data_IF_579127947317
#
_entry.id   IF_579127947317
#
_cell.length_a   1.000
_cell.length_b   1.000
_cell.length_c   1.000
_cell.angle_alpha   90.00
_cell.angle_beta   90.00
_cell.angle_gamma   90.00
#
_symmetry.space_group_name_H-M   'P 1'
#
loop_
_entity.id
_entity.type
_entity.pdbx_description
1 polymer ?
#
# COMPACT_ATOMS: atom_id res chain seq x y z
N UNK A 1 3.28 1.14 21.53
CA UNK A 1 4.44 2.20 21.04
C UNK A 1 3.77 3.65 21.36
N UNK A 2 2.70 4.15 19.84
CA UNK A 2 2.18 5.44 19.83
C UNK A 2 1.34 5.71 21.24
N UNK A 3 1.07 5.15 22.06
CA UNK A 3 0.16 5.00 22.93
C UNK A 3 1.77 6.14 24.05
N UNK A 4 2.93 5.94 24.36
CA UNK A 4 4.44 6.13 24.54
C UNK A 4 4.86 7.05 24.44
N UNK A 5 5.34 7.28 22.92
CA UNK A 5 5.31 8.31 21.76
C UNK A 5 4.28 9.77 22.06
N UNK A 6 3.30 9.64 22.35
CA UNK A 6 1.83 10.39 22.28
C UNK A 6 1.56 11.18 20.79
N UNK A 7 1.97 10.28 20.35
CA UNK A 7 1.66 10.58 18.95
C UNK A 7 0.46 9.73 18.13
N UNK A 8 -0.37 10.33 17.16
CA UNK A 8 -1.39 10.05 16.56
C UNK A 8 -0.85 9.01 15.28
N UNK A 9 -1.46 7.58 15.36
CA UNK A 9 -0.89 6.89 13.94
C UNK A 9 -1.25 7.75 12.84
N UNK A 10 -2.70 8.18 12.74
CA UNK A 10 -3.25 8.56 11.86
C UNK A 10 -2.29 9.64 11.39
N UNK A 11 -1.77 10.23 11.36
CA UNK A 11 -0.45 11.57 10.94
C UNK A 11 0.60 10.78 10.08
N UNK A 12 0.72 9.31 10.33
CA UNK A 12 1.49 8.95 9.90
C UNK A 12 0.96 8.06 8.25
N UNK A 13 -0.14 8.34 7.90
CA UNK A 13 -0.58 7.34 6.27
C UNK A 13 0.04 8.38 5.61
N UNK A 14 0.20 9.43 5.47
CA UNK A 14 0.96 10.19 4.74
C UNK A 14 2.31 9.91 4.68
N UNK A 15 3.31 10.11 5.40
CA UNK A 15 4.97 9.84 5.68
C UNK A 15 5.19 8.58 5.62
N UNK A 16 4.79 7.75 5.92
CA UNK A 16 4.82 6.35 5.25
C UNK A 16 5.25 6.55 4.06
N UNK A 17 4.36 6.78 2.79
CA UNK A 17 4.02 6.26 1.38
C UNK A 17 5.58 6.18 0.88
N UNK A 18 6.76 7.14 0.96
CA UNK A 18 7.82 6.95 -0.07
C UNK A 18 8.27 5.59 1.09
N UNK A 19 8.05 5.41 2.10
CA UNK A 19 8.76 4.09 2.71
C UNK A 19 7.79 2.86 2.18
N UNK A 20 6.72 2.76 2.13
CA UNK A 20 6.14 1.60 1.02
C UNK A 20 6.38 1.47 0.18
N UNK A 21 6.99 2.61 -0.92
CA UNK A 21 7.95 2.65 -2.15
C UNK A 21 8.83 1.99 -2.33
N UNK A 22 9.63 2.57 -0.97
CA UNK A 22 10.80 1.32 -1.22
C UNK A 22 10.94 0.25 -0.96
N UNK A 23 10.33 -0.24 0.08
CA UNK A 23 9.77 -1.59 -0.25
C UNK A 23 9.32 -2.51 -1.47
N UNK A 24 8.03 -1.63 -2.27
CA UNK A 24 7.47 -2.01 -3.35
C UNK A 24 8.46 -2.26 -4.59
N UNK A 25 8.86 -0.79 -4.49
CA UNK A 25 10.02 -0.62 -5.59
C UNK A 25 11.29 -1.25 -5.74
N UNK A 26 11.54 -1.38 -4.81
CA UNK A 26 12.89 -2.59 -4.52
C UNK A 26 12.40 -4.02 -5.13
N UNK A 27 11.00 -4.61 -4.69
CA UNK A 27 10.83 -5.45 -4.82
C UNK A 27 10.26 -5.70 -6.64
N UNK A 28 9.66 -4.66 -6.73
CA UNK A 28 9.33 -4.76 -8.02
C UNK A 28 10.51 -4.29 -9.53
N UNK A 29 11.58 -3.84 -8.45
CA UNK A 29 12.83 -4.12 -9.50
C UNK A 29 13.42 -5.29 -9.31
N UNK A 30 13.43 -6.50 -8.64
CA UNK A 30 13.44 -7.14 -8.13
C UNK A 30 13.01 -8.72 -9.09
N UNK A 31 11.71 -8.48 -9.18
CA UNK A 31 10.78 -8.88 -10.11
C UNK A 31 11.08 -8.60 -11.70
N UNK A 32 11.36 -7.36 -12.18
CA UNK A 32 11.79 -7.55 -13.65
C UNK A 32 13.67 -7.81 -13.58
N UNK A 33 14.33 -8.28 -12.95
CA UNK A 33 15.93 -9.11 -13.05
C UNK A 33 16.33 -7.78 -13.07
N UNK A 34 16.37 -6.70 -12.50
CA UNK A 34 17.48 -5.57 -12.35
C UNK A 34 18.18 -5.17 -11.02
N UNK A 35 17.78 -5.87 -10.07
CA UNK A 35 18.06 -6.13 -8.84
C UNK A 35 18.09 -7.57 -8.41
N UNK A 36 19.30 -7.80 -7.72
CA UNK A 36 19.76 -9.35 -7.59
C UNK A 36 18.87 -10.21 -7.43
N UNK A 37 18.14 -11.37 -7.24
CA UNK A 37 17.14 -12.05 -6.23
C UNK A 37 17.83 -12.42 -5.16
N UNK A 38 18.12 -12.24 -4.00
CA UNK A 38 18.27 -11.95 -2.52
C UNK A 38 17.07 -12.22 -1.96
N UNK A 39 17.44 -13.03 -0.48
CA UNK A 39 16.91 -13.33 0.92
C UNK A 39 16.18 -11.94 1.43
N UNK A 40 16.73 -11.11 0.97
CA UNK A 40 16.70 -9.46 1.54
C UNK A 40 16.02 -8.61 0.98
N UNK A 41 15.73 -9.18 -0.13
CA UNK A 41 15.11 -7.90 -1.17
C UNK A 41 13.58 -8.45 -1.60
N UNK A 42 13.69 -9.93 -1.62
CA UNK A 42 12.14 -10.84 -1.70
C UNK A 42 11.73 -10.58 -0.27
N UNK A 43 10.31 -11.16 -0.60
CA UNK A 43 9.31 -11.09 0.71
C UNK A 43 9.47 -12.55 1.57
N UNK A 44 9.18 -12.25 2.80
CA UNK A 44 9.10 -11.09 3.25
C UNK A 44 10.36 -10.40 3.78
N UNK A 45 11.67 -10.84 3.89
CA UNK A 45 12.37 -10.26 3.92
C UNK A 45 12.69 -8.33 4.05
N UNK A 46 11.93 -8.04 2.79
CA UNK A 46 12.46 -6.75 2.12
C UNK A 46 11.27 -5.84 3.27
N UNK A 47 10.04 -6.25 3.50
CA UNK A 47 9.35 -5.38 4.06
C UNK A 47 9.59 -5.75 5.87
N UNK A 48 10.24 -6.86 6.20
CA UNK A 48 11.12 -6.73 7.25
C UNK A 48 11.62 -5.92 7.83
N UNK A 49 12.96 -5.18 6.35
CA UNK A 49 13.88 -4.45 6.87
C UNK A 49 13.21 -3.05 6.54
N UNK A 50 12.31 -2.77 5.47
CA UNK A 50 12.03 -1.37 5.57
C UNK A 50 11.22 -1.14 6.52
N UNK A 51 10.39 -2.27 7.26
CA UNK A 51 9.30 -1.86 8.41
C UNK A 51 10.36 -1.41 9.81
N UNK A 52 11.31 -2.15 9.90
CA UNK A 52 12.17 -2.08 10.92
C UNK A 52 13.10 -0.52 10.61
N UNK A 53 13.22 -0.29 9.66
CA UNK A 53 13.97 1.00 9.28
C UNK A 53 12.91 2.34 9.14
N UNK A 54 11.54 1.96 8.88
CA UNK A 54 10.60 2.77 9.24
C UNK A 54 10.58 3.13 10.73
N UNK A 55 10.11 2.26 11.59
CA UNK A 55 10.25 2.33 13.02
C UNK A 55 11.55 2.97 13.65
N UNK A 56 12.47 2.60 13.33
CA UNK A 56 14.00 3.38 14.06
C UNK A 56 13.76 4.86 13.30
N UNK A 57 13.21 4.87 12.09
CA UNK A 57 13.06 6.69 11.78
C UNK A 57 12.30 7.09 12.42
N UNK A 58 10.89 6.74 13.07
CA UNK A 58 10.24 7.14 13.62
C UNK A 58 10.24 7.63 14.65
N UNK A 59 10.99 6.55 15.54
CA UNK A 59 11.40 7.01 16.75
C UNK A 59 12.81 7.74 16.78
N UNK A 60 13.45 7.98 15.58
CA UNK A 60 14.52 8.98 15.90
C UNK A 60 13.99 10.15 15.35
N UNK A 61 13.11 10.52 14.61
CA UNK A 61 12.07 11.87 14.30
C UNK A 61 11.75 12.36 15.39
N UNK A 62 10.90 11.38 16.29
CA UNK A 62 10.18 12.13 17.65
C UNK A 62 11.24 12.70 18.29
N UNK A 63 12.43 11.91 18.45
CA UNK A 63 13.53 12.46 19.53
C UNK A 63 14.20 13.49 19.14
N UNK A 64 14.10 13.54 17.61
CA UNK A 64 14.59 14.99 16.69
C UNK A 64 13.35 15.90 17.33
N UNK A 65 12.13 15.94 16.67
CA UNK A 65 11.20 16.72 17.43
C UNK A 65 11.45 17.48 19.11
N UNK A 66 11.61 16.40 19.81
CA UNK A 66 11.69 16.87 20.89
C UNK A 66 13.17 17.62 21.48
N UNK A 67 14.04 17.29 20.68
CA UNK A 67 15.34 18.58 21.09
C UNK A 67 15.19 19.72 19.67
N UNK A 68 14.83 19.80 18.99
CA UNK A 68 15.29 20.88 18.21
C UNK A 68 13.81 21.33 17.21
N UNK A 69 12.73 20.83 17.66
CA UNK A 69 11.87 21.26 17.19
C UNK A 69 11.10 21.52 15.89
N UNK A 70 11.84 20.36 15.58
CA UNK A 70 11.61 19.86 14.14
C UNK A 70 10.67 18.98 13.60
N UNK A 71 9.67 19.08 12.82
CA UNK A 71 8.28 18.23 12.76
C UNK A 71 8.74 16.93 12.04
N UNK A 72 7.94 16.14 13.18
CA UNK A 72 8.77 14.64 12.75
C UNK A 72 8.09 13.92 11.42
N UNK A 73 6.96 14.21 11.06
CA UNK A 73 5.99 13.68 9.56
C UNK A 73 7.02 14.23 8.64
N UNK A 74 7.91 15.39 8.79
CA UNK A 74 8.49 15.88 7.44
C UNK A 74 9.60 14.46 7.66
N UNK A 75 10.49 15.03 8.42
CA UNK A 75 12.19 13.75 8.86
C UNK A 75 11.10 12.27 8.22
N UNK A 76 10.05 11.83 8.62
CA UNK A 76 9.85 10.69 8.07
C UNK A 76 9.37 10.34 6.50
N UNK A 77 8.80 11.67 6.13
CA UNK A 77 8.69 11.54 4.49
C UNK A 77 10.00 11.81 4.00
N UNK A 78 10.33 13.31 4.34
CA UNK A 78 11.93 12.95 3.54
C UNK A 78 12.90 11.91 3.72
N UNK A 79 13.20 11.29 4.49
CA UNK A 79 13.96 10.19 4.60
C UNK A 79 13.52 9.24 3.71
N UNK A 80 12.41 8.54 3.80
CA UNK A 80 11.95 7.50 2.79
C UNK A 80 12.13 7.66 1.07
N UNK A 81 12.23 9.63 1.08
CA UNK A 81 11.81 10.02 -0.26
C UNK A 81 13.57 9.89 -0.86
N UNK A 82 14.54 10.13 0.34
CA UNK A 82 15.69 9.94 0.46
C UNK A 82 16.42 8.29 -0.22
N UNK A 83 15.86 7.38 0.77
CA UNK A 83 15.79 6.17 0.64
C UNK A 83 15.01 5.57 -1.00
N UNK A 84 14.08 6.10 -1.49
CA UNK A 84 13.25 5.84 -2.51
C UNK A 84 14.57 6.18 -3.75
N UNK A 85 15.62 6.83 -3.74
CA UNK A 85 16.24 7.34 -4.89
C UNK A 85 16.85 6.24 -5.61
N UNK A 86 17.27 5.23 -5.05
CA UNK A 86 17.81 4.35 -5.77
C UNK A 86 16.82 3.70 -6.68
N UNK A 87 15.83 2.83 -6.01
CA UNK A 87 14.90 2.85 -6.59
C UNK A 87 14.57 3.40 -8.22
N UNK A 88 13.87 4.88 -7.95
CA UNK A 88 13.89 5.87 -8.90
C UNK A 88 14.87 5.54 -10.40
N UNK A 89 16.21 5.66 -9.59
CA UNK A 89 17.28 5.64 -10.64
C UNK A 89 17.19 4.12 -11.56
N UNK A 90 17.10 3.12 -11.30
CA UNK A 90 16.78 1.97 -11.98
C UNK A 90 15.73 1.85 -12.17
N UNK A 91 14.47 2.47 -12.24
CA UNK A 91 13.28 2.48 -12.91
C UNK A 91 13.71 1.49 -14.70
N UNK A 92 13.04 1.17 -14.97
CA UNK A 92 13.03 0.61 -16.39
C UNK A 92 11.52 1.65 -17.24
N UNK A 93 11.90 1.83 -18.65
CA UNK A 93 11.23 2.78 -19.19
C UNK A 93 9.45 2.05 -19.27
N UNK A 94 8.42 3.15 -18.25
CA UNK A 94 7.11 2.32 -18.29
C UNK A 94 6.55 2.42 -19.75
N UNK A 95 5.70 1.07 -19.68
CA UNK A 95 4.96 0.71 -20.74
C UNK A 95 3.70 2.04 -20.19
N UNK A 96 2.90 2.67 -21.16
CA UNK A 96 2.12 3.74 -20.60
C UNK A 96 0.54 3.16 -20.51
N UNK A 97 0.27 1.58 -21.23
CA UNK A 97 -0.73 0.90 -21.77
C UNK A 97 -1.42 0.62 -20.27
N UNK A 98 -0.61 -0.60 -19.60
CA UNK A 98 -1.06 -0.95 -18.34
C UNK A 98 -1.17 0.19 -17.05
N UNK A 99 -0.19 1.40 -17.54
CA UNK A 99 0.01 2.32 -16.26
C UNK A 99 -1.16 3.21 -16.62
N UNK A 100 -1.83 3.55 -17.89
CA UNK A 100 -3.54 4.29 -17.79
C UNK A 100 -4.36 3.39 -17.49
N UNK A 101 -4.40 2.23 -18.00
CA UNK A 101 -5.39 1.44 -17.91
C UNK A 101 -5.73 0.60 -16.54
N UNK A 102 -4.66 0.52 -15.49
CA UNK A 102 -4.61 0.20 -13.91
C UNK A 102 -4.95 1.67 -13.35
N UNK A 103 -4.38 2.54 -13.78
CA UNK A 103 -5.03 4.43 -13.07
C UNK A 103 -6.60 4.46 -13.25
N UNK A 104 -7.10 4.23 -14.49
CA UNK A 104 -8.42 4.23 -14.88
C UNK A 104 -9.35 3.53 -13.84
N UNK A 105 -9.44 2.05 -14.10
CA UNK A 105 -9.54 1.17 -13.24
C UNK A 105 -9.83 2.05 -11.74
N UNK A 106 -8.72 2.16 -11.33
CA UNK A 106 -8.47 2.07 -9.70
C UNK A 106 -9.10 3.97 -9.59
N UNK A 107 -8.94 4.27 -10.31
CA UNK A 107 -10.26 5.58 -10.11
C UNK A 107 -11.71 5.89 -10.19
N UNK A 108 -11.92 5.20 -11.15
CA UNK A 108 -13.65 4.41 -11.50
C UNK A 108 -13.69 3.94 -10.12
N UNK A 109 -12.83 2.71 -9.44
CA UNK A 109 -13.76 2.08 -8.35
C UNK A 109 -13.54 3.06 -7.25
N UNK A 110 -12.76 3.78 -6.88
CA UNK A 110 -12.13 4.96 -6.03
C UNK A 110 -13.11 5.75 -5.98
N UNK A 111 -13.72 6.29 -7.17
CA UNK A 111 -14.73 7.18 -7.40
C UNK A 111 -16.45 7.13 -7.15
N UNK A 112 -17.00 6.07 -7.20
CA UNK A 112 -18.05 4.94 -6.76
C UNK A 112 -18.17 5.24 -5.48
N UNK A 113 -17.02 4.56 -4.68
CA UNK A 113 -17.08 4.57 -3.50
C UNK A 113 -16.74 5.51 -2.43
N UNK A 114 -16.09 7.12 -3.16
CA UNK A 114 -15.77 8.15 -2.56
C UNK A 114 -17.40 8.52 -2.55
N UNK A 115 -17.95 8.68 -3.90
CA UNK A 115 -19.32 8.98 -3.80
C UNK A 115 -20.51 8.60 -2.86
N UNK A 116 -20.02 7.21 -2.88
CA UNK A 116 -21.59 6.55 -1.79
C UNK A 116 -20.51 6.61 -0.40
N UNK A 117 -19.45 7.21 0.20
CA UNK A 117 -19.38 7.48 1.24
C UNK A 117 -19.42 8.82 2.18
N UNK A 118 -19.31 10.01 0.29
CA UNK A 118 -20.65 11.28 1.12
C UNK A 118 -21.79 10.96 1.71
N UNK A 119 -22.77 9.57 1.46
CA UNK A 119 -23.71 9.46 2.71
C UNK A 119 -23.11 8.12 3.64
N UNK A 120 -22.45 7.36 3.90
CA UNK A 120 -22.28 6.22 4.53
C UNK A 120 -21.44 6.49 5.48
N UNK A 121 -21.69 6.82 6.50
CA UNK A 121 -20.79 7.16 7.80
C UNK A 121 -19.39 6.00 7.73
N UNK A 122 -19.49 5.03 7.38
CA UNK A 122 -18.35 4.51 7.62
C UNK A 122 -17.14 4.80 6.50
N UNK A 123 -17.56 5.13 5.42
CA UNK A 123 -16.69 5.84 4.34
C UNK A 123 -16.64 7.49 3.94
N UNK A 124 -16.98 8.48 5.32
CA UNK A 124 -17.58 9.33 5.23
C UNK A 124 -15.92 9.60 6.02
N UNK A 125 -15.13 8.68 6.78
CA UNK A 125 -13.65 9.03 7.20
C UNK A 125 -12.64 8.77 5.88
N UNK A 126 -11.96 9.86 5.66
CA UNK A 126 -10.57 10.11 4.74
C UNK A 126 -9.82 8.42 4.88
N UNK A 127 -9.20 8.10 6.01
CA UNK A 127 -8.98 6.73 6.44
C UNK A 127 -9.37 6.00 6.11
N UNK A 128 -10.72 5.68 5.98
CA UNK A 128 -11.26 4.37 5.61
C UNK A 128 -11.30 4.62 4.28
N UNK A 129 -11.62 5.62 3.16
CA UNK A 129 -11.90 5.44 2.17
C UNK A 129 -10.59 5.10 1.45
N UNK A 130 -9.21 6.28 1.99
CA UNK A 130 -8.05 5.38 2.14
C UNK A 130 -7.49 4.24 1.72
N UNK A 131 -7.81 3.79 3.07
CA UNK A 131 -7.31 2.13 2.98
C UNK A 131 -8.45 1.45 2.34
N UNK A 132 -9.87 1.59 1.58
CA UNK A 132 -10.78 0.61 1.07
C UNK A 132 -9.71 1.11 -0.96
N UNK A 133 -9.17 2.64 -0.67
CA UNK A 133 -8.64 2.68 -1.97
C UNK A 133 -7.41 2.11 -2.19
N UNK A 134 -6.75 1.80 -1.23
CA UNK A 134 -4.93 0.95 -1.45
C UNK A 134 -5.68 -0.48 -1.78
N UNK A 135 -6.39 -0.76 -0.83
CA UNK A 135 -6.94 -2.46 -1.52
C UNK A 135 -7.52 -1.90 -3.16
N UNK A 136 -8.33 -1.68 -3.51
CA UNK A 136 -9.29 -1.54 -4.64
C UNK A 136 -7.71 -1.10 -5.99
N UNK A 137 -7.03 -0.32 -5.43
CA UNK A 137 -5.49 -0.48 -6.51
C UNK A 137 -4.81 -1.70 -6.64
N UNK A 138 -4.82 -2.46 -5.25
CA UNK A 138 -4.08 -3.94 -5.62
C UNK A 138 -4.94 -4.85 -6.35
N UNK A 139 -6.51 -4.60 -6.18
CA UNK A 139 -7.22 -5.19 -6.84
C UNK A 139 -7.16 -4.66 -8.75
N UNK A 140 -6.93 -3.99 -8.74
CA UNK A 140 -7.14 -3.19 -10.20
C UNK A 140 -5.54 -3.44 -10.93
N UNK A 141 -4.39 -3.73 -10.26
CA UNK A 141 -3.13 -3.66 -10.76
C UNK A 141 -3.12 -5.45 -11.27
N UNK A 142 -4.25 -6.52 -10.35
CA UNK A 142 -4.16 -7.82 -10.01
C UNK A 142 -5.27 -7.97 -11.56
N UNK A 143 -6.30 -7.26 -11.65
CA UNK A 143 -6.88 -7.58 -12.58
C UNK A 143 -6.57 -7.14 -13.75
N UNK A 144 -5.98 -5.87 -13.94
CA UNK A 144 -4.87 -5.95 -15.33
C UNK A 144 -3.80 -6.78 -15.59
N UNK A 145 -3.41 -7.40 -14.61
CA UNK A 145 -1.81 -8.32 -15.11
C UNK A 145 -2.22 -9.84 -15.25
N UNK A 146 -3.60 -10.07 -15.21
CA UNK A 146 -3.82 -11.67 -14.94
C UNK A 146 -5.04 -11.65 -16.38
N UNK A 147 -5.87 -11.06 -16.80
CA UNK A 147 -6.70 -11.02 -17.30
C UNK A 147 -5.84 -10.47 -18.54
N UNK A 148 -5.16 -9.36 -19.01
CA UNK A 148 -4.52 -8.91 -20.24
C UNK A 148 -2.78 -9.20 -20.18
N UNK A 149 -2.22 -9.60 -19.60
CA UNK A 149 -1.00 -9.83 -19.36
C UNK A 149 -0.19 -11.20 -19.18
N UNK A 150 -1.27 -12.09 -18.67
CA UNK A 150 -1.09 -13.25 -18.46
C UNK A 150 -0.31 -13.90 -17.15
N UNK A 151 -0.13 -12.52 -16.06
CA UNK A 151 0.40 -12.88 -14.98
C UNK A 151 -0.59 -13.96 -14.18
N UNK A 152 0.27 -14.27 -13.56
CA UNK A 152 -0.78 -15.17 -11.95
C UNK A 152 -0.78 -14.44 -10.69
N UNK A 153 -2.15 -14.64 -9.96
CA UNK A 153 -2.62 -14.68 -8.40
C UNK A 153 -1.64 -15.32 -7.56
N UNK A 154 -0.68 -15.33 -6.79
CA UNK A 154 -0.34 -15.53 -5.73
C UNK A 154 -0.86 -16.09 -4.29
N UNK A 155 -1.75 -15.21 -4.06
CA UNK A 155 -2.68 -15.52 -2.78
C UNK A 155 -3.78 -16.21 -2.90
N UNK A 156 -3.71 -17.94 -2.44
CA UNK A 156 -4.41 -18.80 -2.58
C UNK A 156 -6.03 -18.88 -2.43
N UNK A 157 -6.62 -17.60 -1.60
CA UNK A 157 -8.30 -17.39 -2.30
C UNK A 157 -8.82 -16.97 -2.97
N UNK A 158 -7.82 -15.69 -3.28
CA UNK A 158 -7.90 -15.07 -5.09
C UNK A 158 -7.87 -16.12 -6.04
N UNK A 159 -6.74 -17.12 -6.29
CA UNK A 159 -6.46 -17.84 -7.34
C UNK A 159 -7.61 -18.99 -7.09
N UNK A 160 -8.06 -19.46 -5.99
CA UNK A 160 -9.30 -20.25 -6.04
C UNK A 160 -10.50 -19.76 -6.99
N UNK A 161 -11.10 -18.51 -6.57
CA UNK A 161 -11.86 -17.57 -7.45
C UNK A 161 -12.06 -17.36 -8.46
N UNK A 162 -10.36 -16.90 -9.05
CA UNK A 162 -10.22 -16.90 -10.05
C UNK A 162 -10.46 -18.01 -11.06
N UNK A 163 -9.72 -18.50 -10.58
CA UNK A 163 -10.20 -19.82 -11.44
C UNK A 163 -11.30 -20.82 -11.81
N UNK A 164 -12.68 -20.44 -10.69
CA UNK A 164 -13.47 -20.72 -11.04
C UNK A 164 -14.25 -19.66 -11.77
N UNK A 165 -14.12 -18.38 -11.80
CA UNK A 165 -14.60 -17.56 -12.54
C UNK A 165 -14.07 -16.98 -13.88
N UNK A 166 -12.80 -18.05 -14.56
CA UNK A 166 -11.82 -17.16 -14.83
C UNK A 166 -11.55 -15.66 -15.32
N UNK A 167 -11.49 -15.16 -14.28
CA UNK A 167 -10.96 -13.74 -14.26
C UNK A 167 -11.00 -13.15 -13.09
N UNK A 168 -9.76 -12.49 -13.29
CA UNK A 168 -9.26 -11.77 -11.64
C UNK A 168 -10.21 -10.94 -10.84
N UNK A 169 -11.64 -10.12 -12.01
CA UNK A 169 -12.25 -9.07 -11.36
C UNK A 169 -13.23 -9.78 -10.33
N UNK A 170 -12.62 -10.98 -9.63
CA UNK A 170 -13.44 -11.10 -8.49
C UNK A 170 -13.04 -10.98 -7.70
N UNK A 171 -11.52 -10.00 -7.82
CA UNK A 171 -10.70 -9.80 -6.71
C UNK A 171 -11.64 -8.26 -6.14
N UNK A 172 -12.01 -7.79 -6.50
CA UNK A 172 -13.00 -6.38 -6.12
C UNK A 172 -14.28 -6.91 -5.47
N UNK A 173 -15.07 -7.50 -5.62
CA UNK A 173 -16.24 -7.70 -4.37
C UNK A 173 -15.58 -8.18 -3.63
N UNK A 174 -14.42 -9.35 -3.54
CA UNK A 174 -14.17 -10.00 -2.42
C UNK A 174 -12.65 -8.70 -1.41
N UNK A 175 -12.17 -8.12 -1.60
CA UNK A 175 -11.47 -7.25 -1.17
C UNK A 175 -12.35 -6.18 -0.63
N UNK A 176 -13.48 -5.78 -1.86
CA UNK A 176 -14.67 -4.65 -0.63
C UNK A 176 -15.16 -5.13 0.19
N UNK A 177 -15.67 -6.38 0.31
CA UNK A 177 -16.27 -7.34 1.04
C UNK A 177 -15.38 -7.61 2.47
N UNK A 178 -14.41 -8.08 2.35
CA UNK A 178 -13.44 -8.08 3.63
C UNK A 178 -13.06 -6.59 3.81
N UNK A 179 -12.49 -5.84 3.41
CA UNK A 179 -12.03 -4.82 4.09
C UNK A 179 -12.95 -3.86 5.02
N UNK A 180 -14.39 -3.56 3.81
CA UNK A 180 -15.49 -2.99 4.43
C UNK A 180 -15.92 -3.51 5.77
N UNK A 181 -15.74 -5.18 6.14
CA UNK A 181 -16.40 -5.44 7.02
C UNK A 181 -15.48 -5.54 7.86
N UNK A 182 -13.75 -5.51 8.02
CA UNK A 182 -12.35 -5.22 8.72
C UNK A 182 -12.53 -3.74 9.11
N UNK A 183 -12.95 -2.89 8.23
CA UNK A 183 -13.10 -1.57 9.26
C UNK A 183 -14.37 -1.39 9.78
N UNK A 184 -15.45 -2.20 9.74
CA UNK A 184 -17.04 -1.70 10.43
C UNK A 184 -16.15 -2.43 12.02
N UNK A 185 -15.32 -3.38 12.00
CA UNK A 185 -15.27 -3.63 13.41
C UNK A 185 -14.18 -3.24 13.99
N UNK A 186 -13.25 -2.44 12.98
CA UNK A 186 -12.32 -1.57 13.49
C UNK A 186 -13.07 -0.50 13.73
N UNK A 187 -13.99 0.51 13.74
CA UNK A 187 -14.92 1.29 14.06
C UNK A 187 -15.31 1.20 15.76
N UNK A 188 -15.89 0.19 15.93
CA UNK A 188 -16.16 -0.78 17.61
C UNK A 188 -14.91 -0.46 18.35
N UNK A 189 -13.68 -0.34 18.37
CA UNK A 189 -12.67 -0.01 19.25
C UNK A 189 -12.80 1.30 19.75
N UNK A 190 -12.81 1.49 20.93
CA UNK A 190 -13.24 2.72 21.97
C UNK A 190 -11.29 3.16 21.59
N UNK A 191 -10.25 2.82 22.01
CA UNK A 191 -9.05 3.17 21.81
C UNK A 191 -8.71 3.98 20.32
N UNK A 192 -8.38 5.21 20.49
CA UNK A 192 -8.17 6.05 18.85
C UNK A 192 -6.70 5.29 18.33
N UNK A 193 -5.88 4.86 19.38
CA UNK A 193 -4.33 4.26 19.11
C UNK A 193 -4.43 3.55 18.62
N UNK A 194 -5.07 2.39 18.97
CA UNK A 194 -5.78 0.81 18.68
C UNK A 194 -6.10 0.91 17.09
N UNK A 195 -6.98 1.77 17.41
CA UNK A 195 -8.13 1.97 15.45
C UNK A 195 -7.19 2.29 14.54
N UNK A 196 -6.14 3.47 14.84
CA UNK A 196 -5.66 4.27 13.79
C UNK A 196 -4.26 3.22 13.80
N UNK A 197 -3.59 2.77 14.53
CA UNK A 197 -2.55 1.37 14.15
C UNK A 197 -3.33 0.31 13.37
N UNK A 198 -4.31 0.14 13.48
CA UNK A 198 -4.98 -1.01 12.70
C UNK A 198 -5.55 -0.47 11.53
N UNK A 199 -5.95 0.62 11.12
CA UNK A 199 -6.18 1.70 10.21
C UNK A 199 -4.88 1.47 9.01
N UNK A 200 -3.69 2.02 9.38
CA UNK A 200 -2.44 2.12 9.06
C UNK A 200 -1.97 0.87 8.33
N UNK A 201 -1.97 -0.11 9.30
CA UNK A 201 -1.69 -1.42 8.78
C UNK A 201 -2.12 -1.82 7.95
N UNK A 202 -3.90 -1.92 7.75
CA UNK A 202 -4.38 -2.72 6.79
C UNK A 202 -4.27 -1.80 5.59
N UNK A 203 -3.92 0.16 5.44
CA UNK A 203 -3.12 0.22 4.29
C UNK A 203 -1.98 0.03 3.61
N UNK A 204 -1.17 0.08 4.87
CA UNK A 204 0.13 -0.71 4.05
C UNK A 204 0.62 -1.92 3.44
N UNK A 205 -0.85 -2.98 4.08
CA UNK A 205 -1.21 -4.37 3.44
C UNK A 205 -1.85 -4.15 2.33
N UNK A 206 -2.64 -3.45 1.85
CA UNK A 206 -3.13 -2.98 0.63
C UNK A 206 -2.01 -2.28 -0.36
N UNK A 207 -1.53 -1.18 0.17
CA UNK A 207 -0.62 -0.22 -1.09
C UNK A 207 0.67 -0.84 -1.52
N UNK A 208 0.87 -1.95 -0.55
CA UNK A 208 2.31 -2.27 -0.93
C UNK A 208 2.33 -3.39 -2.16
N UNK A 209 1.42 -4.52 -1.88
CA UNK A 209 0.84 -5.36 -2.57
C UNK A 209 0.94 -4.61 -4.54
N UNK A 210 -0.44 -3.98 -4.00
CA UNK A 210 -0.70 -2.79 -5.36
C UNK A 210 0.55 -1.88 -5.86
N UNK A 211 1.31 -1.38 -5.01
CA UNK A 211 2.45 -0.63 -5.69
C UNK A 211 3.51 -1.91 -6.41
N UNK A 212 4.04 -2.47 -5.98
CA UNK A 212 4.87 -3.80 -6.50
C UNK A 212 4.16 -4.33 -7.85
N UNK A 213 2.80 -4.66 -7.71
CA UNK A 213 2.20 -5.39 -8.85
C UNK A 213 2.19 -4.17 -10.29
N UNK A 214 1.82 -2.76 -9.90
CA UNK A 214 1.53 -2.04 -10.85
C UNK A 214 3.47 -1.44 -11.33
N UNK A 215 4.18 -1.24 -10.42
CA UNK A 215 5.68 -0.98 -10.79
C UNK A 215 6.36 -2.43 -11.40
N UNK A 216 5.77 -3.48 -11.20
CA UNK A 216 6.35 -4.74 -12.13
C UNK A 216 5.46 -4.34 -13.05
N UNK A 217 4.50 -4.58 -13.45
CA UNK A 217 3.97 -4.88 -14.95
C UNK A 217 4.41 -3.43 -15.35
N UNK A 218 4.16 -2.39 -14.82
CA UNK A 218 4.46 -0.99 -15.72
C UNK A 218 6.25 -1.33 -16.41
N UNK A 219 6.84 -1.90 -15.78
CA UNK A 219 8.24 -2.26 -15.89
C UNK A 219 8.98 -3.32 -17.00
N UNK A 220 7.27 -4.22 -17.12
CA UNK A 220 7.64 -5.05 -18.22
C UNK A 220 7.61 -4.90 -19.26
N UNK A 221 8.68 -5.59 -19.95
CA UNK A 221 9.05 -5.26 -21.34
C UNK A 221 9.00 -6.85 -22.21
#
# INVERSE_FOLDING_TARGET
MFRWIKKDPKDLFLPLIPFIFVGSGARALVDNGVYPLTLFLVTPGIYIIVGITAIITLLASVKLEEKFGWDYKRIIFLSGLLLSIPNIMHLKPFNLTPFFGILAIWVAFTLIFATLGLRWYLLNDRVNLAVLSAHLFDASTTFVAVDFYGYWEQHVLPTFLTNITNTAFVMFPLKILIILTVLYFIEGFEDKYVKNTLKISIFILGLAPGLRNFLSLCMAT
#
